data_IF_890958951380
#
_entry.id   IF_890958951380
#
_cell.length_a   1.000
_cell.length_b   1.000
_cell.length_c   1.000
_cell.angle_alpha   90.00
_cell.angle_beta   90.00
_cell.angle_gamma   90.00
#
_symmetry.space_group_name_H-M   'P 1'
#
loop_
_entity.id
_entity.type
_entity.pdbx_description
1 polymer ?
#
# COMPACT_ATOMS: atom_id res chain seq x y z
N UNK A 1 19.14 -26.41 57.73
CA UNK A 1 18.47 -26.89 56.37
C UNK A 1 18.09 -25.44 56.33
N UNK A 2 18.33 -25.01 54.64
CA UNK A 2 18.20 -24.13 53.99
C UNK A 2 16.37 -23.82 53.25
N UNK A 3 15.46 -23.25 53.63
CA UNK A 3 14.48 -23.05 52.82
C UNK A 3 14.86 -21.29 51.98
N UNK A 4 14.92 -21.87 50.93
CA UNK A 4 15.51 -20.74 49.58
C UNK A 4 13.94 -20.24 49.39
N UNK A 5 14.10 -18.75 49.64
CA UNK A 5 13.56 -18.31 48.74
C UNK A 5 12.48 -18.68 47.56
N UNK A 6 11.15 -17.97 48.32
CA UNK A 6 9.99 -18.02 47.29
C UNK A 6 10.19 -17.06 47.00
N UNK A 7 11.34 -16.38 46.19
CA UNK A 7 11.32 -15.43 44.89
C UNK A 7 9.87 -16.42 43.84
N UNK A 8 8.27 -15.47 44.37
CA UNK A 8 7.23 -15.40 43.21
C UNK A 8 8.01 -15.10 41.86
N UNK A 9 8.47 -15.96 41.13
CA UNK A 9 8.28 -15.82 39.94
C UNK A 9 6.98 -15.09 39.31
N UNK A 10 7.11 -14.41 39.29
CA UNK A 10 6.62 -12.97 38.48
C UNK A 10 7.09 -13.43 37.04
N UNK A 11 5.90 -14.43 36.64
CA UNK A 11 6.04 -14.75 35.13
C UNK A 11 5.66 -13.22 34.59
N UNK A 12 7.41 -13.06 33.70
CA UNK A 12 7.00 -12.02 32.88
C UNK A 12 6.31 -12.57 31.91
N UNK A 13 5.10 -12.40 31.69
CA UNK A 13 4.31 -12.23 31.07
C UNK A 13 4.33 -11.10 29.26
N UNK A 14 5.37 -11.92 28.52
CA UNK A 14 5.75 -11.64 27.25
C UNK A 14 3.96 -11.27 26.60
N UNK A 15 3.81 -9.97 27.01
CA UNK A 15 2.72 -9.40 25.73
C UNK A 15 3.36 -9.67 24.65
N UNK A 16 2.59 -10.78 24.35
CA UNK A 16 2.68 -10.59 22.76
C UNK A 16 2.68 -9.50 22.14
N UNK A 17 3.74 -8.99 21.46
CA UNK A 17 3.70 -7.48 20.97
C UNK A 17 1.95 -6.97 20.02
N UNK A 18 1.86 -5.87 20.55
CA UNK A 18 0.62 -5.78 20.58
C UNK A 18 -0.07 -5.66 19.32
N UNK A 19 -0.84 -6.47 18.62
CA UNK A 19 -1.31 -6.46 17.32
C UNK A 19 -1.70 -4.77 17.03
N UNK A 20 -1.08 -4.60 15.99
CA UNK A 20 -1.01 -3.31 15.80
C UNK A 20 -2.11 -3.24 15.17
N UNK A 21 -2.68 -2.16 15.63
CA UNK A 21 -4.61 -2.06 15.14
C UNK A 21 -4.72 -1.35 14.05
N UNK A 22 -6.04 -1.48 13.73
CA UNK A 22 -6.77 -1.35 12.48
C UNK A 22 -6.01 0.39 12.21
N UNK A 23 -5.87 1.16 13.29
CA UNK A 23 -5.24 2.24 12.69
C UNK A 23 -4.40 2.69 11.70
N UNK A 24 -3.19 1.92 11.36
CA UNK A 24 -2.19 1.95 10.23
C UNK A 24 -2.53 1.74 9.15
N UNK A 25 -4.28 1.28 8.64
CA UNK A 25 -4.79 1.78 7.50
C UNK A 25 -5.84 2.60 7.32
N UNK A 26 -6.19 3.25 8.33
CA UNK A 26 -6.71 4.87 8.55
C UNK A 26 -5.48 5.83 8.06
N UNK A 27 -4.78 5.62 8.24
CA UNK A 27 -3.22 6.19 8.38
C UNK A 27 -3.00 6.44 6.46
N UNK A 28 -2.92 4.99 6.20
CA UNK A 28 -2.77 5.27 4.90
C UNK A 28 -3.62 5.44 3.70
N UNK A 29 -5.20 5.13 4.47
CA UNK A 29 -6.27 5.93 3.70
C UNK A 29 -6.02 7.20 3.87
N UNK A 30 -6.06 7.69 4.50
CA UNK A 30 -5.48 9.17 4.86
C UNK A 30 -4.46 10.02 3.40
N UNK A 31 -3.28 9.62 3.81
CA UNK A 31 -2.01 9.26 2.39
C UNK A 31 -2.83 9.58 1.10
N UNK A 32 -3.32 8.56 0.83
CA UNK A 32 -3.95 8.43 -0.19
C UNK A 32 -4.83 9.88 -0.89
N UNK A 33 -5.57 9.74 -0.01
CA UNK A 33 -6.93 11.03 -0.04
C UNK A 33 -6.34 12.20 -0.12
N UNK A 34 -5.27 12.33 0.89
CA UNK A 34 -4.68 13.77 0.50
C UNK A 34 -3.85 13.79 -0.90
N UNK A 35 -3.19 12.96 -1.24
CA UNK A 35 -2.52 12.91 -2.19
C UNK A 35 -3.41 12.99 -3.27
N UNK A 36 -4.70 12.09 -3.64
CA UNK A 36 -5.79 12.30 -4.69
C UNK A 36 -6.14 14.09 -4.74
N UNK A 37 -6.24 14.73 -3.46
CA UNK A 37 -6.90 15.70 -3.97
C UNK A 37 -6.16 16.77 -4.04
N UNK A 38 -5.01 16.69 -4.22
CA UNK A 38 -3.88 17.47 -4.22
C UNK A 38 -3.37 17.51 -6.18
N UNK A 39 -3.55 16.01 -6.83
CA UNK A 39 -3.94 15.70 -8.11
C UNK A 39 -4.78 16.55 -8.51
N UNK A 40 -6.35 16.13 -7.93
CA UNK A 40 -7.50 17.54 -8.11
C UNK A 40 -7.32 18.56 -8.27
N UNK A 41 -6.69 19.37 -7.31
CA UNK A 41 -6.57 20.77 -7.19
C UNK A 41 -5.72 20.93 -8.30
N UNK A 42 -4.27 20.21 -8.96
CA UNK A 42 -3.49 20.42 -9.75
C UNK A 42 -4.05 20.44 -11.28
N UNK A 43 -5.03 19.82 -11.42
CA UNK A 43 -6.29 19.74 -12.41
C UNK A 43 -7.08 20.87 -12.68
N UNK A 44 -7.57 20.99 -11.52
CA UNK A 44 -8.75 22.12 -11.80
C UNK A 44 -7.77 23.46 -12.24
N UNK A 45 -6.94 23.93 -11.67
CA UNK A 45 -5.97 24.93 -12.06
C UNK A 45 -5.79 24.94 -13.18
N UNK A 46 -6.40 26.38 -13.93
CA UNK A 46 -6.76 26.82 -15.61
C UNK A 46 -5.38 27.05 -15.91
N UNK A 47 -4.75 27.74 -15.32
CA UNK A 47 -3.74 28.63 -15.47
C UNK A 47 -2.21 28.04 -15.56
N UNK A 48 -2.32 26.42 -15.55
CA UNK A 48 -1.17 25.54 -15.80
C UNK A 48 -1.06 25.16 -17.60
N UNK A 49 -0.09 24.92 -18.14
CA UNK A 49 -0.15 24.49 -19.58
C UNK A 49 -0.61 22.70 -19.23
N UNK A 50 -1.23 22.67 -20.44
CA UNK A 50 -1.91 21.53 -20.49
C UNK A 50 -1.14 20.31 -20.51
N UNK A 51 0.62 20.27 -21.34
CA UNK A 51 1.66 19.82 -21.22
C UNK A 51 1.90 18.96 -19.96
N UNK A 52 2.55 20.34 -18.87
CA UNK A 52 2.77 20.28 -17.90
C UNK A 52 2.00 19.62 -16.68
N UNK A 53 0.67 19.80 -16.93
CA UNK A 53 -0.75 19.17 -16.11
C UNK A 53 -0.74 17.58 -16.56
N UNK A 54 -0.49 17.31 -17.61
CA UNK A 54 -0.51 15.41 -17.57
C UNK A 54 0.26 14.89 -17.58
N UNK A 55 2.10 15.53 -17.49
CA UNK A 55 3.20 14.91 -17.07
C UNK A 55 3.45 15.09 -15.64
N UNK A 56 2.73 15.92 -14.77
CA UNK A 56 2.65 15.96 -13.26
C UNK A 56 1.78 15.21 -12.86
N UNK A 57 0.24 14.89 -13.60
CA UNK A 57 -0.36 14.08 -12.39
C UNK A 57 -0.09 12.87 -13.41
N UNK A 58 0.63 12.39 -13.85
CA UNK A 58 0.54 11.27 -14.46
C UNK A 58 2.08 10.52 -13.25
N UNK A 59 2.77 11.05 -12.86
CA UNK A 59 3.96 11.17 -12.20
C UNK A 59 2.88 10.59 -10.84
N UNK A 60 1.81 12.17 -10.20
CA UNK A 60 1.23 11.63 -8.83
C UNK A 60 0.58 10.21 -9.14
N UNK A 61 0.15 9.86 -9.97
CA UNK A 61 -0.84 8.46 -10.47
C UNK A 61 0.18 7.57 -10.03
N UNK A 62 1.31 7.57 -10.74
CA UNK A 62 2.19 6.53 -10.24
C UNK A 62 2.59 6.12 -8.96
N UNK A 63 3.04 7.67 -8.02
CA UNK A 63 3.11 7.33 -6.79
C UNK A 63 1.65 6.67 -5.57
N UNK A 64 0.40 7.28 -6.01
CA UNK A 64 -0.75 6.71 -5.72
C UNK A 64 -1.02 5.13 -5.85
N UNK A 65 -0.09 4.48 -7.64
CA UNK A 65 -0.40 3.05 -7.28
C UNK A 65 0.80 2.22 -5.96
N UNK A 66 1.91 2.85 -6.18
CA UNK A 66 2.48 2.75 -5.14
C UNK A 66 2.62 2.64 -3.89
N UNK A 67 1.87 3.98 -3.25
CA UNK A 67 0.93 3.60 -1.58
C UNK A 67 0.32 3.13 -1.33
N UNK A 68 -1.04 2.68 -2.77
CA UNK A 68 -1.93 1.82 -2.64
C UNK A 68 -1.64 0.68 -2.25
N UNK A 69 -0.55 0.06 -3.37
CA UNK A 69 0.09 -1.25 -2.84
C UNK A 69 1.26 -1.41 -1.91
N UNK A 70 1.89 -0.65 -1.48
CA UNK A 70 2.39 -0.76 0.09
C UNK A 70 1.32 -0.69 1.29
N UNK A 71 0.30 -0.08 0.99
CA UNK A 71 -0.24 -0.28 2.27
C UNK A 71 -1.67 -1.32 2.56
N UNK A 72 -2.19 -1.37 1.28
CA UNK A 72 -2.97 -2.61 0.78
C UNK A 72 -2.14 -3.81 1.23
N UNK A 73 -1.07 -4.14 1.05
CA UNK A 73 -0.06 -5.33 1.12
C UNK A 73 0.03 -5.44 2.27
N UNK A 74 -0.19 -4.72 3.41
CA UNK A 74 0.49 -4.87 4.71
C UNK A 74 2.27 -5.13 4.79
N UNK A 75 2.73 -4.51 4.63
CA UNK A 75 4.92 -4.82 4.54
C UNK A 75 5.37 -4.97 6.06
N UNK A 76 4.09 -5.23 6.92
CA UNK A 76 4.05 -4.89 8.38
C UNK A 76 4.45 -6.51 9.55
N UNK A 77 3.99 -7.79 8.37
CA UNK A 77 3.68 -8.95 8.65
C UNK A 77 4.70 -10.27 8.30
N UNK A 78 5.39 -10.36 8.68
CA UNK A 78 6.54 -11.39 8.24
C UNK A 78 6.17 -12.54 7.65
N UNK A 79 6.03 -12.76 6.25
CA UNK A 79 5.73 -14.14 5.91
C UNK A 79 5.20 -13.82 4.16
N UNK A 80 4.32 -12.68 3.74
CA UNK A 80 3.85 -12.73 2.86
C UNK A 80 4.20 -12.06 1.35
N UNK A 81 5.14 -13.51 0.76
CA UNK A 81 5.18 -14.42 -0.60
C UNK A 81 4.53 -14.03 -1.52
N UNK A 82 3.29 -14.77 -0.91
CA UNK A 82 1.94 -14.85 -1.95
C UNK A 82 1.43 -13.43 -2.48
N UNK A 83 1.24 -12.31 -1.45
CA UNK A 83 0.72 -11.31 -2.27
C UNK A 83 1.02 -10.70 -3.34
N UNK A 84 2.63 -10.86 -2.93
CA UNK A 84 3.59 -10.40 -4.28
C UNK A 84 3.56 -11.20 -5.29
N UNK A 85 3.61 -12.59 -5.35
CA UNK A 85 3.08 -13.46 -6.70
C UNK A 85 2.33 -12.69 -7.36
N UNK A 86 1.27 -13.41 -6.39
CA UNK A 86 -0.43 -12.56 -6.86
C UNK A 86 -0.20 -10.94 -7.48
N UNK A 87 0.52 -10.10 -7.37
CA UNK A 87 0.19 -8.56 -8.00
C UNK A 87 1.19 -8.90 -9.03
N UNK A 88 2.12 -9.86 -9.39
CA UNK A 88 3.12 -9.89 -10.53
C UNK A 88 1.85 -11.00 -11.35
N UNK A 89 1.56 -11.80 -10.68
CA UNK A 89 0.48 -12.68 -11.93
C UNK A 89 -0.11 -11.93 -12.34
N UNK A 90 -1.55 -11.26 -11.51
CA UNK A 90 -1.90 -10.07 -11.42
C UNK A 90 -1.67 -9.12 -12.90
N UNK A 91 -0.58 -8.74 -13.16
CA UNK A 91 0.58 -7.75 -13.83
C UNK A 91 0.13 -8.09 -15.28
N UNK A 92 1.08 -9.47 -15.52
CA UNK A 92 1.29 -9.87 -16.25
C UNK A 92 -0.14 -10.81 -17.00
N UNK A 93 -1.14 -11.01 -16.37
CA UNK A 93 -2.77 -11.35 -17.06
C UNK A 93 -3.23 -9.78 -17.89
N UNK A 94 -2.86 -8.87 -16.92
CA UNK A 94 -3.55 -7.66 -16.80
C UNK A 94 -2.65 -7.42 -18.49
N UNK A 95 -1.54 -7.15 -18.44
CA UNK A 95 -0.74 -6.67 -19.75
C UNK A 95 -1.43 -7.71 -21.48
N UNK A 96 -1.25 -9.34 -20.68
CA UNK A 96 -1.61 -9.74 -21.71
C UNK A 96 -3.05 -9.81 -22.02
N UNK A 97 -3.91 -9.37 -21.46
CA UNK A 97 -5.46 -8.88 -22.06
C UNK A 97 -5.63 -7.74 -22.15
N UNK A 98 -4.92 -6.57 -22.03
CA UNK A 98 -4.49 -5.53 -22.65
C UNK A 98 -3.97 -5.67 -23.76
N UNK A 99 -3.17 -6.86 -23.96
CA UNK A 99 -2.66 -6.71 -25.96
C UNK A 99 -3.78 -7.62 -26.72
N UNK A 100 -4.27 -8.66 -25.92
CA UNK A 100 -5.52 -9.38 -26.82
C UNK A 100 -6.77 -8.21 -26.76
N UNK A 101 -6.80 -7.65 -26.25
CA UNK A 101 -8.34 -6.15 -26.61
C UNK A 101 -7.91 -5.53 -27.53
N UNK A 102 -6.22 -5.10 -27.65
CA UNK A 102 -6.05 -3.89 -28.62
C UNK A 102 -5.46 -4.60 -30.02
N UNK A 103 -5.27 -5.82 -29.87
CA UNK A 103 -5.21 -6.29 -31.45
C UNK A 103 -6.32 -7.26 -31.76
N UNK A 104 -7.52 -7.59 -30.86
CA UNK A 104 -8.41 -7.60 -31.77
C UNK A 104 -9.46 -6.43 -32.38
N UNK A 105 -9.54 -5.49 -31.48
CA UNK A 105 -10.28 -4.37 -31.36
C UNK A 105 -9.52 -3.17 -32.72
N UNK A 106 -8.55 -3.82 -33.23
CA UNK A 106 -7.99 -3.31 -34.54
C UNK A 106 -7.90 -4.14 -35.50
N UNK A 107 -8.56 -5.64 -35.57
CA UNK A 107 -8.80 -6.18 -36.54
C UNK A 107 -10.28 -5.80 -37.31
#
# INVERSE_FOLDING_TARGET
MEQTNGQQQSGKIKRGPAHEGPKNHFIAFAISLVLTLLAFVAVANPNLSAMFKIWFIVILAMVQVIVQLAYWMHMKDRGHGYARVGLIFGFVVFLTALVTVTYWTWW
#
